data_IF_254161525166
#
_entry.id   IF_254161525166
#
_cell.length_a   1.000
_cell.length_b   1.000
_cell.length_c   1.000
_cell.angle_alpha   90.00
_cell.angle_beta   90.00
_cell.angle_gamma   90.00
#
_symmetry.space_group_name_H-M   'P 1'
#
loop_
_entity.id
_entity.type
_entity.pdbx_description
1 polymer ?
#
# COMPACT_ATOMS: atom_id res chain seq x y z
N UNK A 1 8.10 -18.52 -21.69
CA UNK A 1 8.88 -17.73 -22.08
C UNK A 1 9.70 -16.99 -20.63
N UNK A 2 8.72 -16.09 -19.92
CA UNK A 2 9.22 -15.72 -19.35
C UNK A 2 9.41 -16.06 -17.49
N UNK A 3 8.43 -17.36 -17.32
CA UNK A 3 8.78 -18.26 -16.61
C UNK A 3 10.25 -18.93 -16.42
N UNK A 4 10.90 -18.71 -17.80
CA UNK A 4 12.44 -19.33 -17.88
C UNK A 4 13.19 -18.43 -17.40
N UNK A 5 13.33 -17.17 -17.95
CA UNK A 5 13.78 -15.84 -17.55
C UNK A 5 13.77 -15.91 -16.10
N UNK A 6 12.79 -15.77 -15.18
CA UNK A 6 12.72 -15.84 -13.70
C UNK A 6 13.44 -16.94 -13.30
N UNK A 7 13.37 -18.39 -13.26
CA UNK A 7 14.18 -19.39 -13.80
C UNK A 7 15.41 -19.38 -13.16
N UNK A 8 15.51 -18.79 -14.94
CA UNK A 8 17.39 -18.75 -14.74
C UNK A 8 18.07 -17.46 -14.58
N UNK A 9 17.45 -16.74 -13.39
CA UNK A 9 17.56 -15.13 -12.63
C UNK A 9 17.94 -14.11 -13.87
N UNK A 10 16.89 -14.46 -14.96
CA UNK A 10 17.45 -13.24 -15.90
C UNK A 10 16.24 -12.10 -15.73
N UNK A 11 16.01 -11.27 -14.55
CA UNK A 11 15.28 -10.88 -14.51
C UNK A 11 14.49 -9.31 -15.17
N UNK A 12 15.70 -8.72 -16.05
CA UNK A 12 15.50 -7.76 -16.82
C UNK A 12 14.70 -8.61 -17.82
N UNK A 13 15.24 -9.44 -18.04
CA UNK A 13 14.18 -9.78 -19.62
C UNK A 13 13.04 -10.78 -19.27
N UNK A 14 12.70 -11.05 -17.67
CA UNK A 14 11.73 -11.18 -17.24
C UNK A 14 10.51 -10.09 -17.67
N UNK A 15 10.91 -8.93 -16.78
CA UNK A 15 10.06 -7.56 -16.93
C UNK A 15 10.26 -7.06 -18.03
N UNK A 16 10.90 -7.06 -19.37
CA UNK A 16 10.66 -6.87 -20.44
C UNK A 16 9.38 -7.68 -20.79
N UNK A 17 9.34 -9.04 -21.23
CA UNK A 17 8.05 -9.82 -21.02
C UNK A 17 7.19 -9.32 -20.52
N UNK A 18 7.09 -9.12 -19.42
CA UNK A 18 6.00 -9.07 -18.79
C UNK A 18 5.03 -7.18 -19.00
N UNK A 19 6.16 -6.22 -19.40
CA UNK A 19 5.72 -5.16 -19.89
C UNK A 19 5.01 -5.31 -21.50
N UNK A 20 5.25 -6.26 -21.97
CA UNK A 20 4.96 -7.14 -23.32
C UNK A 20 3.26 -7.75 -23.36
N UNK A 21 3.12 -8.82 -22.20
CA UNK A 21 2.47 -9.45 -22.06
C UNK A 21 1.63 -9.75 -20.86
N UNK A 22 2.01 -9.52 -20.13
CA UNK A 22 1.52 -9.11 -18.86
C UNK A 22 2.16 -9.61 -17.37
N UNK A 23 1.68 -9.90 -16.43
CA UNK A 23 2.26 -10.48 -15.51
C UNK A 23 1.47 -12.23 -14.98
N UNK A 24 0.04 -12.48 -15.62
CA UNK A 24 -0.86 -13.13 -15.14
C UNK A 24 -0.67 -14.77 -15.43
N UNK A 25 0.29 -14.74 -16.35
CA UNK A 25 0.84 -16.08 -16.57
C UNK A 25 1.79 -16.62 -15.49
N UNK A 26 2.10 -15.24 -14.29
CA UNK A 26 2.89 -16.13 -13.04
C UNK A 26 2.46 -16.45 -12.16
N UNK A 27 3.31 -17.68 -11.32
CA UNK A 27 2.67 -18.45 -10.06
C UNK A 27 3.03 -16.62 -9.16
N UNK A 28 2.52 -17.54 -7.87
CA UNK A 28 2.56 -16.63 -6.70
C UNK A 28 4.26 -16.39 -6.39
N UNK A 29 5.05 -17.16 -6.38
CA UNK A 29 6.59 -17.61 -5.98
C UNK A 29 7.56 -16.60 -7.22
N UNK A 30 7.17 -16.80 -8.56
CA UNK A 30 7.29 -16.02 -9.69
C UNK A 30 7.39 -14.47 -9.57
N UNK A 31 6.34 -14.27 -9.27
CA UNK A 31 5.43 -13.12 -9.02
C UNK A 31 6.35 -12.40 -7.93
N UNK A 32 6.22 -12.78 -6.74
CA UNK A 32 7.14 -12.23 -5.28
C UNK A 32 8.87 -12.16 -6.38
N UNK A 33 9.37 -13.04 -6.74
CA UNK A 33 10.55 -12.60 -7.04
C UNK A 33 10.49 -11.68 -8.27
N UNK A 34 10.00 -11.39 -9.11
CA UNK A 34 10.11 -9.90 -10.45
C UNK A 34 10.16 -8.91 -9.08
N UNK A 35 8.79 -9.19 -8.38
CA UNK A 35 8.70 -7.79 -7.48
C UNK A 35 9.85 -7.18 -6.74
N UNK A 36 10.38 -8.04 -6.03
CA UNK A 36 11.54 -7.92 -5.20
C UNK A 36 12.43 -7.31 -6.12
N UNK A 37 12.81 -7.76 -6.93
CA UNK A 37 14.06 -7.35 -7.87
C UNK A 37 13.49 -6.46 -8.87
N UNK A 38 12.27 -5.99 -9.14
CA UNK A 38 12.05 -4.91 -9.60
C UNK A 38 12.45 -3.63 -8.43
N UNK A 39 12.02 -4.12 -7.23
CA UNK A 39 11.95 -2.90 -6.25
C UNK A 39 13.29 -2.62 -5.40
N UNK A 40 14.11 -3.41 -5.68
CA UNK A 40 15.70 -3.41 -5.22
C UNK A 40 16.31 -2.66 -6.44
N UNK A 41 16.35 -2.80 -7.93
CA UNK A 41 17.37 -2.68 -8.99
C UNK A 41 16.67 -1.37 -9.34
N UNK A 42 15.13 -1.44 -9.11
CA UNK A 42 14.39 -0.39 -9.84
C UNK A 42 13.84 0.81 -9.07
N UNK A 43 14.10 0.85 -8.02
CA UNK A 43 13.58 1.35 -6.93
C UNK A 43 13.25 3.14 -7.01
N UNK A 44 13.96 3.85 -7.92
CA UNK A 44 13.45 5.00 -8.32
C UNK A 44 12.51 5.21 -9.65
N UNK A 45 12.10 4.24 -10.08
CA UNK A 45 11.09 3.75 -10.91
C UNK A 45 9.59 4.00 -10.78
N UNK A 46 8.97 4.79 -10.17
CA UNK A 46 7.20 4.92 -9.98
C UNK A 46 6.48 4.17 -11.91
N UNK A 47 6.31 2.98 -11.88
CA UNK A 47 5.31 2.26 -12.45
C UNK A 47 3.72 1.93 -12.33
N UNK A 48 3.03 2.03 -12.78
CA UNK A 48 1.73 1.52 -12.45
C UNK A 48 1.89 -0.15 -12.49
N UNK A 49 2.26 -0.38 -13.43
CA UNK A 49 2.51 -1.36 -13.78
C UNK A 49 2.94 -2.35 -12.33
N UNK A 50 4.32 -1.87 -12.17
CA UNK A 50 5.14 -2.43 -10.61
C UNK A 50 3.58 -2.55 -9.28
N UNK A 51 3.26 -1.18 -9.40
CA UNK A 51 1.70 -1.06 -8.18
C UNK A 51 1.24 -2.29 -8.67
N UNK A 52 0.78 -2.64 -9.87
CA UNK A 52 -0.36 -3.78 -9.84
C UNK A 52 0.43 -5.30 -9.92
N UNK A 53 1.57 -5.29 -9.90
CA UNK A 53 2.37 -6.04 -9.89
C UNK A 53 2.63 -6.76 -8.11
N UNK A 54 3.18 -5.74 -7.30
CA UNK A 54 3.28 -5.76 -6.14
C UNK A 54 1.98 -5.95 -5.34
N UNK A 55 0.81 -5.33 -5.69
CA UNK A 55 -0.53 -5.42 -5.45
C UNK A 55 -0.99 -6.72 -5.18
N UNK A 56 -0.64 -7.85 -6.73
CA UNK A 56 -1.03 -9.01 -7.28
C UNK A 56 -0.37 -10.07 -6.30
N UNK A 57 0.90 -9.59 -5.61
CA UNK A 57 1.91 -10.33 -5.25
C UNK A 57 1.55 -10.18 -3.46
N UNK A 58 1.19 -8.76 -3.06
CA UNK A 58 0.91 -9.18 -1.83
C UNK A 58 -0.52 -9.98 -1.37
N UNK A 59 -1.76 -9.76 -2.47
CA UNK A 59 -3.19 -10.52 -2.18
C UNK A 59 -2.56 -12.18 -2.50
N UNK A 60 -1.68 -12.52 -2.55
CA UNK A 60 -1.14 -13.80 -2.61
C UNK A 60 -0.60 -14.30 -2.12
N UNK A 61 -0.34 -13.69 -0.77
CA UNK A 61 0.15 -13.42 0.69
C UNK A 61 1.14 -13.13 0.86
N UNK A 62 2.17 -12.41 -0.53
CA UNK A 62 3.84 -12.06 -0.06
C UNK A 62 3.20 -10.79 0.95
N UNK A 63 3.84 -10.95 2.11
CA UNK A 63 4.10 -9.68 3.52
C UNK A 63 5.54 -9.15 3.15
N UNK A 64 6.13 -9.24 2.47
CA UNK A 64 7.48 -8.70 2.55
C UNK A 64 7.22 -6.96 2.80
N UNK A 65 8.22 -6.39 3.66
CA UNK A 65 8.55 -4.79 4.35
C UNK A 65 8.59 -3.92 2.56
N UNK A 66 8.88 -4.47 1.75
CA UNK A 66 10.01 -3.81 0.38
C UNK A 66 8.33 -3.70 -0.23
N UNK A 67 7.31 -4.78 -0.52
CA UNK A 67 6.37 -4.88 -1.46
C UNK A 67 5.57 -3.70 -0.88
N UNK A 68 5.19 -4.00 0.73
CA UNK A 68 4.17 -3.06 1.70
C UNK A 68 4.62 -1.78 1.76
N UNK A 69 5.97 -1.53 1.65
CA UNK A 69 6.52 -0.01 1.50
C UNK A 69 5.78 0.82 0.26
N UNK A 70 6.70 -0.13 -0.75
CA UNK A 70 6.04 0.39 -1.97
C UNK A 70 4.98 0.68 -2.08
N UNK A 71 3.70 -0.47 -1.63
CA UNK A 71 2.10 0.04 -1.75
C UNK A 71 1.87 1.45 -1.13
N UNK A 72 2.14 1.47 0.04
CA UNK A 72 1.87 2.37 0.86
C UNK A 72 2.59 3.55 0.28
N UNK A 73 3.19 3.86 -0.41
CA UNK A 73 3.62 5.04 -1.25
C UNK A 73 3.25 5.21 -2.12
N UNK A 74 2.89 4.24 -2.70
CA UNK A 74 2.47 4.70 -4.63
C UNK A 74 0.69 4.22 -4.91
N UNK A 75 0.08 2.90 -4.25
CA UNK A 75 -1.21 2.45 -4.42
C UNK A 75 -2.28 3.00 -4.06
N UNK A 76 -3.26 3.11 -5.00
CA UNK A 76 -4.61 3.96 -5.05
C UNK A 76 -5.47 2.91 -4.96
N UNK A 77 -6.47 2.15 -4.23
CA UNK A 77 -7.27 1.59 -4.47
C UNK A 77 -8.68 1.67 -3.82
N UNK A 78 -9.37 0.94 -3.13
CA UNK A 78 -10.37 0.51 -2.38
C UNK A 78 -9.99 0.40 -1.15
N UNK A 79 -11.04 1.18 -0.50
CA UNK A 79 -10.90 1.57 1.15
C UNK A 79 -10.55 0.13 1.70
N UNK A 80 -11.64 -0.94 1.58
CA UNK A 80 -10.75 -2.34 1.84
C UNK A 80 -9.59 -2.97 1.29
N UNK A 81 -9.33 -2.41 0.12
CA UNK A 81 -7.68 -2.77 -0.51
C UNK A 81 -6.78 -2.22 0.70
N UNK A 82 -6.95 -0.78 0.61
CA UNK A 82 -5.64 0.19 1.08
C UNK A 82 -5.94 -0.58 2.87
N UNK A 83 -6.97 -0.64 3.57
CA UNK A 83 -7.13 -1.13 4.85
C UNK A 83 -6.45 -2.46 4.96
N UNK A 84 -6.50 -3.31 3.89
CA UNK A 84 -5.33 -4.47 4.70
C UNK A 84 -4.13 -4.20 3.96
N UNK A 85 -3.98 -3.31 3.34
CA UNK A 85 -2.20 -2.83 2.78
C UNK A 85 -1.56 -1.71 4.08
N UNK A 86 -2.67 -1.52 5.02
CA UNK A 86 -2.48 -0.92 6.16
C UNK A 86 -2.45 -1.99 7.57
N UNK A 87 -3.40 -2.95 7.50
CA UNK A 87 -2.91 -3.90 8.50
C UNK A 87 -1.35 -4.91 8.38
N UNK A 88 -1.44 -4.91 7.64
CA UNK A 88 -0.21 -5.63 7.29
C UNK A 88 1.40 -4.71 7.15
N UNK A 89 0.54 -3.35 6.99
CA UNK A 89 1.79 -2.76 7.15
C UNK A 89 1.93 -2.39 8.97
N UNK A 90 1.06 -2.53 9.56
CA UNK A 90 1.15 -2.79 10.69
C UNK A 90 1.67 -3.65 11.70
N UNK A 91 1.77 -4.61 11.21
CA UNK A 91 2.22 -6.11 11.50
C UNK A 91 3.83 -5.97 11.06
N UNK A 92 4.20 -5.39 9.95
CA UNK A 92 5.84 -5.45 9.99
C UNK A 92 6.01 -4.15 10.16
N UNK A 93 5.34 -3.08 11.01
CA UNK A 93 6.15 -1.91 11.53
C UNK A 93 6.51 -0.55 10.49
N UNK A 94 5.45 -0.63 9.20
CA UNK A 94 5.87 0.39 8.59
C UNK A 94 4.54 1.22 8.42
N UNK A 95 4.91 2.38 8.53
CA UNK A 95 3.20 3.84 8.50
C UNK A 95 4.01 4.61 7.60
N UNK A 96 3.77 4.69 6.44
CA UNK A 96 4.17 6.03 5.58
C UNK A 96 2.69 6.93 5.71
N UNK A 97 3.01 7.96 6.18
CA UNK A 97 2.44 9.39 6.63
C UNK A 97 1.17 9.23 5.74
N UNK A 98 1.56 9.74 4.49
CA UNK A 98 0.86 10.50 3.41
C UNK A 98 -0.29 9.04 3.01
N UNK A 99 0.16 8.03 3.30
CA UNK A 99 -0.96 6.74 2.63
C UNK A 99 -1.77 6.99 4.21
N UNK A 100 -1.26 6.59 5.34
CA UNK A 100 -2.22 6.52 6.56
C UNK A 100 -3.76 7.92 6.55
N UNK A 101 -2.81 9.11 5.91
CA UNK A 101 -3.91 10.06 5.63
C UNK A 101 -4.79 9.66 4.52
N UNK A 102 -4.10 9.18 3.50
CA UNK A 102 -4.98 8.61 2.73
C UNK A 102 -6.22 7.37 2.67
N UNK A 103 -5.91 6.58 3.73
CA UNK A 103 -6.96 5.36 3.93
C UNK A 103 -8.13 6.19 4.94
N UNK A 104 -7.29 7.13 5.90
CA UNK A 104 -8.49 8.02 6.45
C UNK A 104 -9.20 8.61 6.06
N UNK A 105 -8.58 9.80 4.80
CA UNK A 105 -9.80 10.50 4.34
C UNK A 105 -10.98 9.48 3.49
N UNK A 106 -10.35 8.08 3.09
CA UNK A 106 -11.37 7.21 2.75
C UNK A 106 -12.36 6.43 3.16
N UNK A 107 -12.33 6.09 4.66
CA UNK A 107 -12.85 5.99 5.21
C UNK A 107 -14.00 7.12 5.82
N UNK A 108 -13.81 7.96 6.02
CA UNK A 108 -14.50 9.28 6.47
C UNK A 108 -15.82 9.40 5.16
N UNK A 109 -14.67 9.37 3.76
CA UNK A 109 -15.66 9.79 2.61
C UNK A 109 -16.49 8.38 2.15
N UNK A 110 -16.64 7.37 2.86
CA UNK A 110 -17.42 6.00 2.49
C UNK A 110 -18.50 6.32 4.08
N UNK A 111 -18.26 6.87 4.84
CA UNK A 111 -19.00 7.28 5.67
C UNK A 111 -18.29 6.46 7.24
N UNK A 112 -19.23 7.42 8.10
CA UNK A 112 -18.37 7.24 9.58
C UNK A 112 -18.71 5.80 10.09
N UNK A 113 -17.90 4.49 10.43
CA UNK A 113 -18.57 3.37 10.85
C UNK A 113 -17.46 3.21 12.31
N UNK A 114 -16.67 3.87 12.60
CA UNK A 114 -15.41 3.56 13.63
C UNK A 114 -14.11 3.00 13.08
N UNK A 115 -14.03 2.72 11.71
CA UNK A 115 -13.10 2.09 11.14
C UNK A 115 -12.11 3.37 11.21
N UNK A 116 -12.09 4.57 11.20
CA UNK A 116 -11.25 5.48 10.75
C UNK A 116 -10.81 5.80 12.21
N UNK A 117 -11.12 5.83 12.95
CA UNK A 117 -10.89 5.82 14.41
C UNK A 117 -10.37 5.15 14.73
N UNK A 118 -9.95 3.74 14.47
CA UNK A 118 -9.51 2.41 14.34
C UNK A 118 -8.39 2.81 14.05
N UNK A 119 -8.07 3.19 12.85
CA UNK A 119 -7.09 3.14 11.80
C UNK A 119 -6.05 4.02 12.48
N UNK A 120 -7.10 5.61 13.16
CA UNK A 120 -5.95 6.63 13.54
C UNK A 120 -5.46 6.44 14.97
N UNK A 121 -6.00 5.84 15.75
CA UNK A 121 -5.87 5.10 16.94
C UNK A 121 -4.37 4.38 17.49
N UNK A 122 -4.78 3.52 15.86
CA UNK A 122 -3.36 2.48 15.46
C UNK A 122 -2.22 3.09 14.80
N UNK A 123 -2.62 4.36 14.45
CA UNK A 123 -1.26 4.85 13.61
C UNK A 123 -0.66 5.64 15.10
N UNK A 124 -1.39 6.66 16.28
CA UNK A 124 -1.14 7.45 17.16
C UNK A 124 -0.20 6.52 18.11
N UNK A 125 -0.53 5.37 18.33
CA UNK A 125 -0.13 4.82 19.07
C UNK A 125 1.81 4.35 18.88
N UNK A 126 1.86 4.16 17.38
CA UNK A 126 2.92 3.71 17.07
C UNK A 126 3.69 5.24 16.85
N UNK A 127 3.42 6.55 16.76
CA UNK A 127 4.19 7.70 16.44
C UNK A 127 3.86 8.46 17.37
N UNK A 128 3.79 7.98 18.43
CA UNK A 128 3.16 8.96 19.73
C UNK A 128 4.52 9.83 20.27
N UNK A 129 5.96 9.79 19.48
CA UNK A 129 6.98 10.44 19.87
C UNK A 129 7.03 11.61 19.28
N UNK A 130 5.87 12.06 17.78
CA UNK A 130 5.91 13.13 16.95
C UNK A 130 4.69 13.61 17.44
N UNK A 131 4.81 15.16 18.47
CA UNK A 131 3.83 15.74 18.70
C UNK A 131 3.32 16.57 17.73
N UNK A 132 4.15 16.90 17.08
CA UNK A 132 3.44 18.20 16.18
C UNK A 132 2.77 17.62 14.84
N UNK A 133 3.61 16.25 14.57
CA UNK A 133 2.84 15.31 13.23
C UNK A 133 1.91 15.33 14.08
N UNK A 134 1.84 14.37 14.96
CA UNK A 134 0.11 14.06 15.67
C UNK A 134 -0.62 15.22 15.87
N UNK A 135 -0.62 16.84 16.18
CA UNK A 135 -1.34 17.54 15.88
C UNK A 135 -1.68 18.08 14.96
N UNK A 136 -0.67 18.23 13.68
CA UNK A 136 -0.99 18.27 12.77
C UNK A 136 -2.11 17.41 12.18
N UNK A 137 -2.28 15.97 11.57
CA UNK A 137 -2.50 15.02 11.42
C UNK A 137 -4.36 15.18 12.28
N UNK A 138 -4.25 15.14 13.17
CA UNK A 138 -5.48 15.56 14.05
C UNK A 138 -6.00 16.72 13.76
N UNK A 139 -5.66 17.80 13.20
CA UNK A 139 -6.04 18.93 12.97
C UNK A 139 -6.86 18.51 11.58
N UNK A 140 -5.71 18.23 10.68
CA UNK A 140 -6.37 17.94 9.16
C UNK A 140 -7.28 16.60 9.21
N UNK A 141 -7.78 15.93 10.43
CA UNK A 141 -8.93 14.62 10.29
C UNK A 141 -9.72 15.55 10.93
N UNK A 142 -9.97 16.54 11.30
CA UNK A 142 -11.18 17.00 12.04
C UNK A 142 -12.04 18.18 11.14
N UNK A 143 -11.12 18.77 10.37
CA UNK A 143 -11.43 19.49 9.51
C UNK A 143 -12.05 19.08 8.47
N UNK A 144 -11.27 17.69 8.07
CA UNK A 144 -12.04 16.74 7.22
C UNK A 144 -13.20 16.10 7.86
N UNK A 145 -13.26 15.80 8.39
CA UNK A 145 -14.85 15.40 8.88
C UNK A 145 -15.76 16.32 9.35
N UNK A 146 -15.57 17.83 9.48
CA UNK A 146 -16.47 18.90 10.03
C UNK A 146 -16.60 18.78 8.44
N UNK A 147 -15.89 18.70 7.28
CA UNK A 147 -16.27 18.87 5.63
C UNK A 147 -17.01 18.40 5.22
N UNK A 148 -17.39 17.27 6.34
CA UNK A 148 -18.37 16.00 5.77
C UNK A 148 -19.21 15.75 6.73
N UNK A 149 -19.59 16.95 7.70
CA UNK A 149 -20.25 16.89 9.14
C UNK A 149 -21.97 15.82 8.36
N UNK A 150 -22.76 16.45 7.15
CA UNK A 150 -23.66 15.83 7.02
C UNK A 150 -23.91 14.68 6.66
N UNK A 151 -22.52 13.84 6.60
CA UNK A 151 -22.43 12.34 6.41
C UNK A 151 -22.50 12.30 7.91
N UNK A 152 -22.21 12.25 8.93
CA UNK A 152 -21.54 12.26 10.73
C UNK A 152 -23.12 11.67 11.12
N UNK A 153 -23.15 10.72 11.27
CA UNK A 153 -24.47 10.31 12.12
C UNK A 153 -23.83 10.93 13.79
N UNK A 154 -24.95 11.08 13.76
CA UNK A 154 -25.22 12.30 15.59
C UNK A 154 -24.95 11.31 16.96
#
# INVERSE_FOLDING_TARGET
MIGYFIAAGLYEDALKGIGQYGYQFLDKDQLKEVCLYALTTLSNRRSDLLVEMCMASFESGNENSEVIGYLQKYFHGTKEEMLSVFDVGQKVGMYDRVFVESVLRACIADGVDGTEFKVFEEYLNQIETDKGLIDAMLVEYVNYAYENEKKLPE
#
